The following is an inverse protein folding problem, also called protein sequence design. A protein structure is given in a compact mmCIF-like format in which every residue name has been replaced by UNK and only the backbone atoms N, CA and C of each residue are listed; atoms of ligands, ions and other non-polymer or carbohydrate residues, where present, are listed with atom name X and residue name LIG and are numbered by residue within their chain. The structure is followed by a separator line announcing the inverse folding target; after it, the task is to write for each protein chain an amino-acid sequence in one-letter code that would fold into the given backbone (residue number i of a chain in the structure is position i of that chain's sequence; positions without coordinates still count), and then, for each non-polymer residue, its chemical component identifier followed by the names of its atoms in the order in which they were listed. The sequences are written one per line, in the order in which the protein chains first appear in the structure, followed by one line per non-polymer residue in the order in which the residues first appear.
data_IF_249045142392
#
_entry.id   IF_249045142392
#
_cell.length_a   1.000
_cell.length_b   1.000
_cell.length_c   1.000
_cell.angle_alpha   90.00
_cell.angle_beta   90.00
_cell.angle_gamma   90.00
#
_symmetry.space_group_name_H-M   'P 1'
#
loop_
_entity.id
_entity.type
_entity.pdbx_description
1 polymer ?
#
# COMPACT_ATOMS: atom_id res chain seq x y z
N UNK A 1 46.43 -49.59 5.17
CA UNK A 1 45.51 -48.51 6.22
C UNK A 1 45.14 -47.81 6.12
N UNK A 2 45.41 -46.66 5.14
CA UNK A 2 45.08 -45.13 4.88
C UNK A 2 44.24 -44.96 3.59
N UNK A 3 43.25 -45.78 2.93
CA UNK A 3 42.42 -45.50 2.13
C UNK A 3 40.97 -45.14 2.80
N UNK A 4 40.44 -45.38 3.85
CA UNK A 4 39.25 -45.72 4.43
C UNK A 4 38.96 -44.32 4.88
N UNK A 5 39.90 -43.46 4.92
CA UNK A 5 39.87 -42.02 6.68
C UNK A 5 39.38 -40.77 5.49
N UNK A 6 39.68 -40.96 4.25
CA UNK A 6 39.26 -39.87 3.16
C UNK A 6 37.88 -39.56 2.91
N UNK A 7 37.53 -40.94 2.59
CA UNK A 7 36.19 -41.00 1.91
C UNK A 7 34.98 -39.91 3.28
N UNK A 8 35.24 -40.15 4.22
CA UNK A 8 34.15 -40.00 5.16
C UNK A 8 34.13 -37.77 5.43
N UNK A 9 35.13 -37.38 4.99
CA UNK A 9 35.54 -36.17 5.26
C UNK A 9 34.98 -34.72 4.03
N UNK A 10 34.45 -35.66 3.04
CA UNK A 10 33.15 -34.98 1.88
C UNK A 10 32.39 -34.98 2.14
N UNK A 11 31.48 -36.00 2.94
CA UNK A 11 30.04 -35.51 3.53
C UNK A 11 29.45 -34.91 4.29
N UNK A 12 30.64 -34.32 4.93
CA UNK A 12 29.94 -33.21 6.50
C UNK A 12 29.83 -31.71 5.91
N UNK A 13 30.21 -31.03 4.42
CA UNK A 13 30.02 -30.01 4.08
C UNK A 13 28.84 -29.56 3.10
N UNK A 14 28.09 -30.88 3.01
CA UNK A 14 26.93 -30.16 2.14
C UNK A 14 25.64 -30.23 2.90
N UNK A 15 25.49 -30.11 4.10
CA UNK A 15 24.33 -30.30 5.09
C UNK A 15 23.90 -28.70 5.63
N UNK A 16 24.66 -27.77 5.46
CA UNK A 16 23.94 -26.84 6.05
C UNK A 16 23.73 -25.30 5.02
N UNK A 17 23.44 -25.50 4.52
CA UNK A 17 22.53 -25.12 3.37
C UNK A 17 21.20 -24.97 2.90
N UNK A 18 20.24 -25.94 3.39
CA UNK A 18 18.93 -26.06 4.05
C UNK A 18 18.07 -25.43 5.00
N UNK A 19 18.16 -24.45 6.03
CA UNK A 19 18.43 -23.91 7.24
C UNK A 19 18.25 -22.80 7.30
N UNK A 20 17.98 -21.85 5.61
CA UNK A 20 17.50 -20.96 5.88
C UNK A 20 16.07 -20.63 5.77
N UNK A 21 14.86 -21.29 6.17
CA UNK A 21 13.41 -21.24 6.19
C UNK A 21 12.84 -22.30 7.44
N UNK A 22 13.08 -22.17 8.51
CA UNK A 22 12.49 -22.95 9.75
C UNK A 22 11.36 -23.27 9.66
N UNK A 23 10.37 -21.77 8.95
CA UNK A 23 9.14 -22.10 9.03
C UNK A 23 8.43 -21.99 7.30
N UNK A 24 9.28 -22.34 6.61
CA UNK A 24 8.23 -22.60 5.33
C UNK A 24 9.10 -21.33 4.82
N UNK A 25 9.53 -21.12 3.50
CA UNK A 25 9.34 -20.21 2.07
C UNK A 25 8.08 -19.93 2.27
N UNK A 26 7.29 -18.74 2.82
CA UNK A 26 6.31 -18.47 1.27
C UNK A 26 6.27 -18.04 0.34
N UNK A 27 6.25 -18.88 -0.33
CA UNK A 27 5.98 -18.85 -2.58
C UNK A 27 5.11 -18.52 -2.49
N UNK A 28 4.81 -16.73 -2.57
CA UNK A 28 3.74 -16.31 -2.99
C UNK A 28 3.20 -16.59 -4.31
N UNK A 29 2.43 -17.32 -4.74
CA UNK A 29 1.90 -17.42 -6.05
C UNK A 29 1.81 -15.98 -7.29
N UNK A 30 2.21 -16.16 -8.24
CA UNK A 30 2.36 -15.32 -9.17
C UNK A 30 1.61 -13.97 -9.31
N UNK A 31 0.35 -14.16 -8.82
CA UNK A 31 -0.61 -13.65 -8.79
C UNK A 31 -0.97 -12.68 -7.26
N UNK A 32 -0.32 -13.28 -6.39
CA UNK A 32 -0.26 -12.67 -5.41
C UNK A 32 1.11 -11.95 -5.03
N UNK A 33 1.93 -12.58 -5.64
CA UNK A 33 3.40 -11.33 -5.76
C UNK A 33 3.32 -10.08 -7.03
N UNK A 34 2.15 -10.35 -7.94
CA UNK A 34 1.67 -9.41 -8.92
C UNK A 34 1.49 -8.29 -8.15
N UNK A 35 0.33 -9.00 -7.21
CA UNK A 35 -0.77 -8.22 -6.45
C UNK A 35 -0.18 -6.95 -5.28
N UNK A 36 1.59 -7.65 -4.47
CA UNK A 36 2.53 -7.11 -3.85
C UNK A 36 3.25 -5.84 -4.88
N UNK A 37 3.40 -6.34 -5.77
CA UNK A 37 5.28 -5.94 -6.13
C UNK A 37 4.64 -4.59 -6.96
N UNK A 38 2.68 -4.67 -7.55
CA UNK A 38 2.17 -3.17 -8.24
C UNK A 38 1.04 -3.24 -8.06
N UNK A 39 0.85 -2.94 -6.42
CA UNK A 39 -0.45 -2.24 -5.77
C UNK A 39 -1.18 -1.65 -6.99
N UNK A 40 -2.55 -1.89 -7.58
CA UNK A 40 -3.38 -0.57 -8.02
C UNK A 40 -3.32 0.46 -7.13
N UNK A 41 -2.97 1.79 -8.37
CA UNK A 41 -3.23 2.94 -7.63
C UNK A 41 -4.39 3.57 -6.80
N UNK A 42 -4.33 4.14 -5.92
CA UNK A 42 -5.27 4.87 -5.24
C UNK A 42 -6.43 5.23 -6.63
N UNK A 43 -5.75 6.45 -6.86
CA UNK A 43 -6.58 7.22 -8.06
C UNK A 43 -7.79 5.64 -8.50
N UNK A 44 -6.83 4.67 -9.35
CA UNK A 44 -7.96 4.02 -9.92
C UNK A 44 -8.97 3.38 -9.24
N UNK A 45 -9.23 3.28 -8.12
CA UNK A 45 -10.29 3.06 -7.23
C UNK A 45 -11.11 4.04 -7.01
N UNK A 46 -11.34 4.98 -8.10
CA UNK A 46 -12.31 5.93 -7.96
C UNK A 46 -13.09 6.55 -9.21
N UNK A 47 -14.03 5.95 -9.72
CA UNK A 47 -14.44 6.08 -10.74
C UNK A 47 -15.75 6.25 -11.00
N UNK A 48 -16.09 7.74 -12.30
CA UNK A 48 -16.62 8.14 -12.82
C UNK A 48 -17.61 7.58 -13.92
N UNK A 49 -18.99 7.63 -14.06
CA UNK A 49 -19.58 7.65 -15.86
C UNK A 49 -19.17 8.73 -16.66
N UNK A 50 -19.03 9.66 -16.25
CA UNK A 50 -19.26 11.34 -16.41
C UNK A 50 -17.50 11.43 -17.15
N UNK A 51 -16.75 11.07 -16.45
CA UNK A 51 -15.34 11.30 -16.65
C UNK A 51 -14.25 10.89 -17.13
N UNK A 52 -13.48 11.28 -18.21
CA UNK A 52 -12.80 10.44 -18.94
C UNK A 52 -11.19 10.27 -17.81
N UNK A 53 -10.39 8.94 -17.89
CA UNK A 53 -9.01 8.48 -17.01
C UNK A 53 -8.15 9.79 -17.02
N UNK A 54 -8.24 10.79 -18.16
CA UNK A 54 -7.40 12.26 -18.34
C UNK A 54 -7.86 13.24 -16.87
N UNK A 55 -9.37 13.26 -16.75
CA UNK A 55 -10.22 14.28 -16.18
C UNK A 55 -10.21 13.44 -14.47
N UNK A 56 -10.12 12.46 -15.22
CA UNK A 56 -9.76 11.75 -13.15
C UNK A 56 -8.51 12.02 -12.48
N UNK A 57 -7.27 11.95 -13.36
CA UNK A 57 -6.24 12.22 -13.23
C UNK A 57 -5.52 13.58 -12.29
N UNK A 58 -6.25 14.84 -13.62
CA UNK A 58 -6.15 15.87 -13.24
C UNK A 58 -7.06 16.24 -11.97
N UNK A 59 -8.57 15.75 -11.53
CA UNK A 59 -8.97 15.69 -10.36
C UNK A 59 -8.60 15.09 -9.31
N UNK A 60 -7.32 13.78 -9.42
CA UNK A 60 -7.11 13.57 -8.23
C UNK A 60 -5.56 14.13 -7.86
N UNK A 61 -5.15 14.76 -8.61
CA UNK A 61 -3.77 15.73 -8.02
C UNK A 61 -4.76 17.07 -8.13
N UNK A 62 -5.82 17.66 -8.44
CA UNK A 62 -6.49 18.95 -7.72
C UNK A 62 -7.02 18.40 -6.22
N UNK A 63 -7.19 17.05 -6.11
CA UNK A 63 -7.80 16.86 -4.68
C UNK A 63 -6.46 16.70 -3.56
N UNK A 64 -4.73 16.98 -3.96
CA UNK A 64 -4.08 16.59 -3.03
C UNK A 64 -3.56 15.11 -3.45
N UNK A 65 -3.94 14.32 -4.39
CA UNK A 65 -3.38 13.04 -4.88
C UNK A 65 -2.62 13.29 -5.32
N UNK A 66 -1.12 12.30 -5.95
CA UNK A 66 0.11 12.33 -6.14
C UNK A 66 0.14 11.60 -7.85
N UNK A 67 0.79 12.15 -8.47
CA UNK A 67 0.71 11.93 -10.27
C UNK A 67 1.00 10.48 -10.66
N UNK A 68 1.81 9.58 -9.79
CA UNK A 68 1.31 8.19 -9.85
C UNK A 68 0.08 7.33 -9.60
N UNK A 69 -0.95 8.63 -8.81
CA UNK A 69 -2.00 7.92 -8.92
C UNK A 69 -2.20 7.58 -7.01
N UNK A 70 -0.81 7.79 -5.99
CA UNK A 70 -0.34 7.17 -4.65
C UNK A 70 -1.30 8.67 -3.89
N UNK A 71 -1.25 8.32 -2.71
CA UNK A 71 -1.56 9.30 -2.09
C UNK A 71 -0.12 9.57 -0.94
N UNK A 72 0.57 10.83 -1.31
CA UNK A 72 1.86 11.26 -1.08
C UNK A 72 1.97 12.78 -0.81
N UNK A 73 0.78 13.57 0.44
CA UNK A 73 0.91 14.99 0.54
C UNK A 73 2.47 15.38 0.74
N UNK A 74 3.11 16.65 0.75
CA UNK A 74 3.67 17.29 0.35
C UNK A 74 4.19 17.56 2.18
N UNK A 75 5.31 17.96 2.57
CA UNK A 75 6.10 17.72 4.20
C UNK A 75 5.09 18.88 4.67
N UNK A 76 5.59 20.15 3.37
CA UNK A 76 5.03 21.41 4.04
C UNK A 76 3.40 21.59 4.36
N UNK A 77 2.44 20.78 3.50
CA UNK A 77 1.06 20.65 3.84
C UNK A 77 0.77 20.00 5.11
N UNK A 78 1.38 18.92 5.29
CA UNK A 78 1.67 18.11 6.67
C UNK A 78 2.27 18.70 8.02
N UNK A 79 3.04 19.43 7.49
CA UNK A 79 3.08 20.35 8.92
C UNK A 79 2.21 21.66 8.92
N UNK A 80 1.66 21.90 8.35
CA UNK A 80 0.30 23.26 8.16
C UNK A 80 -0.89 22.28 8.93
N UNK A 81 -1.23 21.64 8.50
CA UNK A 81 -1.99 20.30 8.83
C UNK A 81 -2.02 19.92 10.60
N UNK A 82 -0.72 19.56 10.97
CA UNK A 82 -0.63 19.03 11.99
C UNK A 82 -0.72 20.29 13.44
N UNK A 83 -1.36 19.73 14.47
CA UNK A 83 -1.71 20.21 16.06
C UNK A 83 -0.55 20.46 16.67
N UNK A 84 -0.71 21.40 16.87
CA UNK A 84 0.30 21.57 18.51
C UNK A 84 0.34 20.68 19.21
N UNK A 85 -0.23 20.06 19.65
CA UNK A 85 -0.13 18.50 20.56
C UNK A 85 0.36 17.20 20.31
N UNK A 86 0.38 17.15 18.52
CA UNK A 86 0.89 16.08 18.11
C UNK A 86 2.16 16.12 17.34
N UNK A 87 2.71 14.79 18.54
CA UNK A 87 4.13 14.34 18.37
C UNK A 87 4.31 14.08 16.93
N UNK A 88 3.69 13.33 16.31
CA UNK A 88 4.27 12.72 14.83
C UNK A 88 2.88 13.08 13.65
N UNK A 89 3.71 13.06 12.71
CA UNK A 89 2.72 13.23 11.49
C UNK A 89 1.76 12.47 10.87
N UNK A 90 1.56 11.18 11.23
CA UNK A 90 0.35 10.11 11.04
C UNK A 90 -0.78 10.81 11.05
N UNK A 91 -1.04 11.25 12.36
CA UNK A 91 -2.68 12.24 12.51
C UNK A 91 -3.09 13.50 11.06
N UNK A 92 -2.10 14.14 10.95
CA UNK A 92 -2.12 15.04 9.82
C UNK A 92 -2.26 14.41 8.49
N UNK A 93 -1.13 13.68 8.59
CA UNK A 93 -1.60 12.95 6.83
C UNK A 93 -3.14 11.99 6.84
N UNK A 94 -3.00 11.62 7.90
CA UNK A 94 -5.03 10.57 7.68
C UNK A 94 -6.10 11.82 7.40
N UNK A 95 -5.28 12.97 8.27
CA UNK A 95 -6.70 14.15 7.91
C UNK A 95 -6.88 14.55 5.96
N UNK A 96 -5.63 15.06 6.16
CA UNK A 96 -5.41 15.00 4.35
C UNK A 96 -5.90 13.91 3.42
N UNK A 97 -5.42 12.64 3.89
CA UNK A 97 -6.37 11.53 3.14
C UNK A 97 -7.83 11.40 2.96
N UNK A 98 -8.42 11.21 4.44
CA UNK A 98 -9.76 12.09 4.57
C UNK A 98 -10.13 12.87 3.37
N UNK A 99 -9.33 14.43 3.51
CA UNK A 99 -10.12 15.66 2.91
C UNK A 99 -10.00 14.71 1.23
N UNK A 100 -9.05 14.48 0.62
CA UNK A 100 -8.97 14.04 -0.84
C UNK A 100 -10.05 12.87 -0.92
N UNK A 101 -10.08 11.78 -0.27
CA UNK A 101 -11.13 10.93 -0.18
C UNK A 101 -12.72 11.83 -0.28
N UNK A 102 -12.85 13.23 0.41
CA UNK A 102 -14.45 14.12 0.31
C UNK A 102 -14.15 14.74 -0.97
N UNK A 103 -13.56 15.51 -1.69
CA UNK A 103 -12.90 15.90 -2.61
C UNK A 103 -13.40 15.09 -3.84
N UNK A 104 -13.21 14.12 -4.03
CA UNK A 104 -13.60 13.24 -5.06
C UNK A 104 -14.80 12.76 -5.16
N UNK A 105 -15.44 12.47 -3.74
CA UNK A 105 -16.89 12.34 -3.42
C UNK A 105 -17.15 13.71 -4.42
N UNK A 106 -16.77 14.67 -3.64
CA UNK A 106 -17.94 16.11 -3.95
C UNK A 106 -17.69 16.44 -5.91
N UNK A 107 -16.66 15.68 -6.35
CA UNK A 107 -16.29 15.72 -7.65
C UNK A 107 -17.31 14.36 -8.70
N UNK A 108 -17.95 13.87 -8.15
CA UNK A 108 -18.84 12.57 -8.25
C UNK A 108 -18.61 11.57 -8.65
N UNK A 109 -17.32 11.50 -8.08
CA UNK A 109 -16.76 9.99 -8.23
C UNK A 109 -17.17 9.57 -7.14
N UNK A 110 -17.25 7.62 -7.08
CA UNK A 110 -17.44 6.80 -6.86
C UNK A 110 -16.22 5.50 -6.56
N UNK A 111 -16.26 5.16 -5.11
CA UNK A 111 -15.38 4.35 -4.49
C UNK A 111 -15.35 3.13 -4.99
N UNK A 112 -14.72 2.33 -5.79
CA UNK A 112 -14.95 1.05 -6.57
C UNK A 112 -13.98 -0.08 -5.44
N UNK A 113 -13.35 0.21 -4.91
CA UNK A 113 -12.09 -0.45 -4.13
C UNK A 113 -12.96 -1.21 -2.96
N UNK A 114 -11.98 -1.85 -2.03
CA UNK A 114 -12.78 -2.72 -1.26
C UNK A 114 -12.77 -1.94 0.35
N UNK A 115 -14.35 -1.63 1.23
CA UNK A 115 -14.40 -1.59 1.87
C UNK A 115 -14.64 -3.07 2.82
N UNK A 116 -14.00 -2.87 4.27
CA UNK A 116 -13.95 -3.74 4.98
C UNK A 116 -14.86 -3.85 6.35
N UNK A 117 -15.40 -4.71 6.70
CA UNK A 117 -15.86 -4.67 8.15
C UNK A 117 -15.35 -4.58 9.16
N UNK A 118 -14.54 -3.40 8.85
CA UNK A 118 -13.77 -3.38 10.63
C UNK A 118 -14.22 -1.71 10.86
N UNK A 119 -13.37 -1.05 11.52
CA UNK A 119 -13.54 0.22 12.32
C UNK A 119 -12.82 1.27 11.18
N UNK A 120 -11.70 0.99 10.77
CA UNK A 120 -10.57 1.93 10.12
C UNK A 120 -11.50 2.30 9.31
N UNK A 121 -12.40 1.06 7.80
CA UNK A 121 -12.72 1.08 6.98
C UNK A 121 -14.22 1.89 7.05
N UNK A 122 -15.13 1.84 7.87
CA UNK A 122 -16.10 2.47 8.71
C UNK A 122 -15.99 4.06 8.74
N UNK A 123 -14.84 4.82 9.17
CA UNK A 123 -14.03 6.01 9.44
C UNK A 123 -14.33 6.73 7.78
N UNK A 124 -14.10 5.91 6.65
CA UNK A 124 -13.05 6.63 5.20
C UNK A 124 -14.55 7.02 4.83
N UNK A 125 -14.42 8.07 4.26
CA UNK A 125 -15.72 8.85 3.52
C UNK A 125 -15.66 8.09 2.00
N UNK A 126 -14.69 7.43 1.45
CA UNK A 126 -15.06 6.44 0.33
C UNK A 126 -15.72 5.22 0.95
N UNK A 127 -15.64 4.80 1.88
CA UNK A 127 -16.70 3.51 2.10
C UNK A 127 -17.89 4.15 3.20
N UNK A 128 -18.39 5.15 3.04
CA UNK A 128 -19.46 5.78 3.87
C UNK A 128 -19.76 6.97 4.76
N UNK A 129 -18.24 7.14 5.44
CA UNK A 129 -18.16 8.15 6.61
C UNK A 129 -18.51 9.34 6.18
N UNK A 130 -19.26 10.35 6.88
CA UNK A 130 -19.29 12.07 6.40
C UNK A 130 -18.05 12.33 6.24
#
# INVERSE_FOLDING_TARGET
MNRCLRVLSCFVIIAPLSACCPNGCFVLSGAAFEALAYPTPLREQWFSLDRSDAERRLDWEGCGGYKDGGFSPKEELIEQEKRSHEKDILPAHHRLYLELQRCMKRLGYQYIGKCHDNEISRSLPACGAP
#
